data_IF_379991567841
#
_entry.id   IF_379991567841
#
_cell.length_a   1.000
_cell.length_b   1.000
_cell.length_c   1.000
_cell.angle_alpha   90.00
_cell.angle_beta   90.00
_cell.angle_gamma   90.00
#
_symmetry.space_group_name_H-M   'P 1'
#
loop_
_entity.id
_entity.type
_entity.pdbx_description
1 polymer ?
#
# COMPACT_ATOMS: atom_id res chain seq x y z
N UNK A 1 33.53 46.19 19.09
CA UNK A 1 33.49 45.26 20.32
C UNK A 1 32.99 43.73 19.75
N UNK A 2 34.00 43.39 18.56
CA UNK A 2 35.12 42.71 18.31
C UNK A 2 34.92 41.01 18.50
N UNK A 3 34.70 40.50 17.69
CA UNK A 3 35.41 39.57 16.59
C UNK A 3 35.72 37.95 17.48
N UNK A 4 35.73 36.62 16.30
CA UNK A 4 36.96 36.62 15.91
C UNK A 4 36.05 35.57 14.74
N UNK A 5 37.01 35.45 13.36
CA UNK A 5 37.02 34.68 12.78
C UNK A 5 38.60 33.77 13.00
N UNK A 6 39.60 33.08 12.06
CA UNK A 6 38.85 32.52 11.01
C UNK A 6 39.17 30.84 10.93
N UNK A 7 39.14 29.86 10.35
CA UNK A 7 40.05 29.31 8.59
C UNK A 7 39.20 27.89 8.71
N UNK A 8 39.15 27.57 7.69
CA UNK A 8 39.11 28.19 6.06
C UNK A 8 38.92 27.11 5.23
N UNK A 9 38.65 27.64 3.69
CA UNK A 9 39.24 27.39 2.39
C UNK A 9 38.87 25.92 1.64
N UNK A 10 38.24 26.00 0.71
CA UNK A 10 38.30 25.78 -0.44
C UNK A 10 37.51 26.34 -1.73
N UNK A 11 37.95 26.79 -2.16
CA UNK A 11 37.30 27.55 -3.81
C UNK A 11 37.76 26.12 -4.85
N UNK A 12 36.63 26.19 -5.43
CA UNK A 12 36.64 26.06 -7.46
C UNK A 12 36.42 26.90 -7.54
N UNK A 13 36.90 27.96 -8.15
CA UNK A 13 36.39 28.60 -9.09
C UNK A 13 36.39 28.24 -10.53
N UNK A 14 35.37 27.87 -11.38
CA UNK A 14 35.72 27.44 -13.04
C UNK A 14 35.04 28.84 -13.76
N UNK A 15 35.82 29.28 -14.76
CA UNK A 15 35.61 30.45 -15.83
C UNK A 15 34.53 30.49 -16.56
N UNK A 16 33.90 31.37 -16.47
CA UNK A 16 33.31 31.55 -17.99
C UNK A 16 33.85 32.34 -18.65
N UNK A 17 34.53 31.30 -19.80
CA UNK A 17 34.81 31.90 -21.10
C UNK A 17 33.94 31.89 -21.81
N UNK A 18 33.41 33.20 -22.61
CA UNK A 18 32.25 33.45 -23.63
C UNK A 18 33.28 32.72 -24.94
N UNK A 19 32.43 31.96 -25.82
CA UNK A 19 32.61 31.96 -27.21
C UNK A 19 31.13 31.56 -27.75
N UNK A 20 30.85 32.13 -29.14
CA UNK A 20 30.40 32.12 -30.01
C UNK A 20 28.87 31.81 -30.24
N UNK A 21 28.43 31.92 -31.26
CA UNK A 21 26.84 32.67 -31.82
C UNK A 21 26.56 31.43 -33.23
N UNK A 22 25.80 30.29 -32.87
CA UNK A 22 25.29 29.24 -34.20
C UNK A 22 24.04 28.92 -33.68
N UNK A 23 22.87 28.28 -34.41
CA UNK A 23 21.59 27.87 -34.01
C UNK A 23 21.98 26.25 -34.27
N UNK A 24 21.98 25.40 -33.45
CA UNK A 24 22.19 24.47 -33.96
C UNK A 24 20.56 23.39 -33.49
N UNK A 25 20.26 22.17 -33.82
CA UNK A 25 18.63 22.46 -34.10
C UNK A 25 18.14 21.71 -32.37
N UNK A 26 16.99 22.35 -31.94
CA UNK A 26 16.31 21.69 -30.24
C UNK A 26 15.80 20.28 -30.34
N UNK A 27 16.99 19.41 -30.26
CA UNK A 27 16.70 17.78 -29.83
C UNK A 27 15.98 18.06 -28.99
N UNK A 28 14.32 17.85 -28.52
CA UNK A 28 13.76 17.90 -27.27
C UNK A 28 14.16 16.48 -26.56
N UNK A 29 15.23 15.94 -25.73
CA UNK A 29 15.44 15.17 -25.34
C UNK A 29 14.24 15.36 -24.07
N UNK A 30 13.25 14.64 -23.74
CA UNK A 30 13.01 13.87 -23.11
C UNK A 30 13.54 13.20 -21.71
N UNK A 31 13.84 13.94 -20.65
CA UNK A 31 14.97 13.59 -19.45
C UNK A 31 13.79 13.38 -18.68
N UNK A 32 13.47 11.62 -18.82
CA UNK A 32 12.79 11.06 -17.89
C UNK A 32 13.52 11.26 -16.36
N UNK A 33 13.43 12.14 -15.23
CA UNK A 33 14.32 11.88 -14.62
C UNK A 33 13.60 10.98 -13.33
N UNK A 34 13.87 9.72 -13.43
CA UNK A 34 13.33 8.82 -12.60
C UNK A 34 13.69 9.17 -11.19
N UNK A 35 13.30 9.72 -10.14
CA UNK A 35 13.39 10.34 -8.83
C UNK A 35 13.48 8.54 -8.17
N UNK A 36 15.12 8.52 -7.94
CA UNK A 36 15.13 7.09 -7.24
C UNK A 36 14.73 7.68 -5.48
N UNK A 37 13.58 8.03 -5.48
CA UNK A 37 12.95 7.77 -3.49
C UNK A 37 13.73 6.12 -3.27
N UNK A 38 14.78 6.61 -2.31
CA UNK A 38 15.09 5.33 -1.49
C UNK A 38 14.35 5.09 -0.42
N UNK A 39 12.86 4.68 -0.98
CA UNK A 39 12.31 3.81 -0.07
C UNK A 39 12.59 2.28 0.19
N UNK A 40 12.87 2.19 1.49
CA UNK A 40 12.91 0.40 1.66
C UNK A 40 12.01 -0.61 0.42
N UNK A 41 12.88 -1.16 -0.40
CA UNK A 41 11.61 -2.05 -0.52
C UNK A 41 11.04 -2.92 -0.02
N UNK A 42 9.60 -2.72 0.09
CA UNK A 42 8.78 -3.75 1.41
C UNK A 42 8.90 -5.27 0.85
N UNK A 43 8.89 -5.51 1.76
CA UNK A 43 9.36 -7.42 2.00
C UNK A 43 8.19 -8.16 1.37
N UNK A 44 7.68 -8.90 0.67
CA UNK A 44 6.63 -9.99 0.46
C UNK A 44 6.52 -10.92 1.80
N UNK A 45 5.98 -10.23 2.83
CA UNK A 45 5.63 -11.21 3.71
C UNK A 45 3.84 -11.98 3.59
N UNK A 46 4.46 -13.28 3.54
CA UNK A 46 2.86 -13.88 3.05
C UNK A 46 2.84 -14.44 5.20
N UNK A 47 1.10 -14.68 4.81
CA UNK A 47 0.25 -15.14 6.12
C UNK A 47 0.49 -16.87 6.42
N UNK A 48 1.18 -16.75 7.36
CA UNK A 48 1.57 -18.38 7.63
C UNK A 48 0.72 -18.80 8.52
N UNK A 49 0.67 -18.57 9.99
CA UNK A 49 -0.55 -19.30 11.06
C UNK A 49 -1.85 -17.56 11.06
N UNK A 50 -2.53 -18.03 12.18
CA UNK A 50 -3.49 -17.02 11.98
C UNK A 50 -4.33 -18.01 13.82
N UNK A 51 -4.35 -17.18 14.78
CA UNK A 51 -4.92 -17.39 15.76
C UNK A 51 -5.90 -16.41 16.51
N UNK A 52 -7.64 -16.91 16.31
CA UNK A 52 -8.34 -15.91 17.02
C UNK A 52 -8.58 -15.98 18.94
N UNK A 53 -8.82 -14.90 19.45
CA UNK A 53 -8.21 -14.81 20.71
C UNK A 53 -9.52 -14.11 21.26
N UNK A 54 -9.28 -14.36 22.49
CA UNK A 54 -11.17 -14.02 23.41
C UNK A 54 -10.69 -12.16 23.33
N UNK A 55 -12.12 -11.46 23.30
CA UNK A 55 -11.92 -9.83 22.96
C UNK A 55 -11.41 -9.43 24.26
N UNK A 56 -10.68 -8.35 24.34
CA UNK A 56 -9.60 -7.75 25.40
C UNK A 56 -9.95 -6.19 25.33
N UNK A 57 -9.65 -5.44 26.81
CA UNK A 57 -9.53 -4.17 26.79
C UNK A 57 -8.04 -3.55 26.65
N UNK A 58 -7.53 -3.23 26.25
CA UNK A 58 -6.02 -1.84 26.34
C UNK A 58 -6.48 -0.69 27.06
N UNK A 59 -5.99 -0.39 28.64
CA UNK A 59 -5.89 0.56 29.20
C UNK A 59 -4.65 0.98 29.81
N UNK A 60 -4.27 2.01 30.35
CA UNK A 60 -2.72 2.40 30.84
C UNK A 60 -1.90 1.28 31.68
N UNK A 61 -2.44 0.63 32.03
CA UNK A 61 -1.35 -0.67 32.39
C UNK A 61 -0.77 -2.28 30.97
N UNK A 62 -1.51 -1.60 29.90
CA UNK A 62 -1.41 -2.62 29.26
C UNK A 62 -1.97 -3.74 29.09
N UNK A 63 -2.03 -4.79 28.46
CA UNK A 63 -2.54 -6.05 28.03
C UNK A 63 -1.88 -7.32 27.48
N UNK A 64 -0.97 -8.36 28.20
CA UNK A 64 -0.32 -9.04 27.84
C UNK A 64 -1.73 -10.32 27.23
N UNK A 65 -1.54 -11.01 26.14
CA UNK A 65 -1.78 -12.03 25.47
C UNK A 65 -0.75 -13.27 25.44
N UNK A 66 -0.88 -14.42 25.91
CA UNK A 66 -0.37 -15.79 25.34
C UNK A 66 -1.13 -16.72 24.55
N UNK A 67 -0.44 -16.90 23.47
CA UNK A 67 -1.13 -18.09 22.35
C UNK A 67 -0.07 -18.68 21.44
N UNK A 68 -0.52 -19.99 21.32
CA UNK A 68 0.50 -20.83 21.20
C UNK A 68 -0.19 -21.11 19.68
N UNK A 69 1.02 -20.64 18.69
CA UNK A 69 1.01 -20.90 16.97
C UNK A 69 1.31 -22.55 17.08
N UNK A 70 1.37 -22.80 15.80
CA UNK A 70 1.98 -24.18 15.03
C UNK A 70 2.11 -23.57 13.51
N UNK A 71 3.19 -23.71 13.08
CA UNK A 71 3.26 -23.36 11.75
C UNK A 71 5.12 -23.80 11.65
N UNK A 72 4.74 -24.51 10.52
CA UNK A 72 5.64 -25.17 10.38
C UNK A 72 6.81 -24.47 9.36
N UNK A 73 7.18 -23.79 9.35
CA UNK A 73 8.23 -22.57 8.91
C UNK A 73 8.67 -21.26 9.94
N UNK A 74 9.55 -20.61 8.92
CA UNK A 74 10.06 -19.58 10.04
C UNK A 74 9.45 -18.33 10.08
N UNK A 75 9.33 -17.36 10.79
CA UNK A 75 8.63 -16.10 11.01
C UNK A 75 9.71 -15.04 10.98
N UNK A 76 8.99 -14.26 10.48
CA UNK A 76 9.89 -12.48 10.24
C UNK A 76 8.99 -11.35 10.66
N UNK A 77 7.71 -11.68 10.46
CA UNK A 77 6.89 -10.59 11.20
C UNK A 77 5.83 -11.29 11.58
N UNK A 78 4.28 -10.36 11.93
CA UNK A 78 3.24 -10.22 12.50
C UNK A 78 2.33 -9.70 11.70
N UNK A 79 1.01 -10.11 12.10
CA UNK A 79 0.17 -8.80 11.85
C UNK A 79 -1.13 -9.32 12.57
N UNK A 80 -2.11 -7.91 12.99
CA UNK A 80 -3.65 -8.25 13.69
C UNK A 80 -4.94 -7.62 12.73
N UNK A 81 -5.64 -8.42 13.08
CA UNK A 81 -6.73 -8.49 12.55
C UNK A 81 -7.91 -8.24 13.95
N UNK A 82 -8.40 -7.01 13.95
CA UNK A 82 -9.88 -6.70 14.81
C UNK A 82 -10.84 -5.38 14.58
N UNK A 83 -11.92 -5.29 15.28
CA UNK A 83 -12.56 -4.70 15.16
C UNK A 83 -11.97 -3.33 16.70
N UNK A 84 -12.08 -2.28 16.27
CA UNK A 84 -11.66 -1.42 17.87
C UNK A 84 -12.54 -0.72 18.34
N UNK A 85 -13.14 -0.68 19.51
CA UNK A 85 -13.71 0.39 19.90
C UNK A 85 -13.04 1.27 21.07
N UNK A 86 -14.13 2.25 21.44
CA UNK A 86 -13.52 3.31 22.59
C UNK A 86 -14.32 3.25 23.60
N UNK A 87 -13.80 1.92 24.75
CA UNK A 87 -14.88 1.56 25.91
C UNK A 87 -14.53 3.08 26.70
N UNK A 88 -13.39 3.69 26.97
CA UNK A 88 -13.80 4.84 27.87
C UNK A 88 -13.28 5.78 27.04
N UNK A 89 -14.09 7.11 26.62
CA UNK A 89 -13.67 7.59 25.48
C UNK A 89 -13.32 9.10 26.08
N UNK A 90 -12.70 10.20 25.64
CA UNK A 90 -12.47 11.67 25.82
C UNK A 90 -14.24 12.18 25.70
N UNK A 91 -15.22 12.69 26.07
CA UNK A 91 -16.53 13.18 26.45
C UNK A 91 -16.44 14.85 26.21
N UNK A 92 -15.54 15.61 26.03
CA UNK A 92 -15.23 16.55 25.40
C UNK A 92 -15.08 16.78 24.27
N UNK A 93 -14.16 15.99 23.19
CA UNK A 93 -13.60 15.85 21.84
C UNK A 93 -14.24 14.84 21.11
N UNK A 94 -14.75 13.75 22.11
CA UNK A 94 -15.16 12.75 21.65
C UNK A 94 -14.34 11.43 20.65
N UNK A 95 -12.87 12.01 20.70
CA UNK A 95 -11.89 10.84 20.09
C UNK A 95 -11.15 10.43 20.59
N UNK A 96 -10.61 10.64 22.05
CA UNK A 96 -9.37 9.55 22.17
C UNK A 96 -10.37 8.04 23.16
N UNK A 97 -9.44 7.05 23.37
CA UNK A 97 -8.36 6.97 22.49
C UNK A 97 -8.81 7.00 21.31
N UNK A 98 -7.63 6.61 20.11
CA UNK A 98 -7.92 6.36 19.09
C UNK A 98 -7.20 4.29 18.65
N UNK A 99 -7.45 3.92 17.85
CA UNK A 99 -6.56 2.56 17.25
C UNK A 99 -5.10 2.97 16.97
N UNK A 100 -5.01 3.73 16.32
CA UNK A 100 -3.38 4.63 16.74
C UNK A 100 -2.83 4.97 17.98
N UNK A 101 -3.36 4.85 19.00
CA UNK A 101 -2.81 4.80 19.83
C UNK A 101 -2.18 3.70 20.63
N UNK A 102 -2.25 2.73 19.85
CA UNK A 102 -1.79 1.16 20.01
C UNK A 102 -0.75 0.98 20.31
N UNK A 103 0.37 0.45 20.66
CA UNK A 103 1.60 0.19 20.47
C UNK A 103 1.60 -1.52 20.77
N UNK A 104 2.44 -3.09 19.99
CA UNK A 104 2.52 -4.04 20.16
C UNK A 104 4.21 -4.53 20.09
N UNK A 105 4.27 -5.08 21.87
CA UNK A 105 5.61 -5.82 21.81
C UNK A 105 5.10 -7.33 21.73
N UNK A 106 5.87 -7.73 20.68
CA UNK A 106 5.97 -9.47 20.58
C UNK A 106 7.26 -10.22 20.66
N UNK A 107 6.61 -11.24 21.56
CA UNK A 107 7.98 -12.12 22.06
C UNK A 107 7.91 -13.89 21.39
N UNK A 108 8.44 -13.74 20.76
CA UNK A 108 8.80 -15.12 20.48
C UNK A 108 9.19 -16.24 20.96
N UNK A 109 8.51 -17.65 20.96
CA UNK A 109 9.32 -18.75 21.89
C UNK A 109 10.72 -19.01 21.61
N UNK A 110 12.03 -17.99 21.06
CA UNK A 110 13.51 -18.45 20.93
C UNK A 110 13.80 -17.00 21.87
N UNK A 111 12.86 -15.93 22.63
CA UNK A 111 12.70 -14.88 22.75
C UNK A 111 13.63 -14.02 21.69
N UNK A 112 13.55 -13.41 20.64
CA UNK A 112 13.76 -12.22 19.77
C UNK A 112 11.98 -11.76 20.02
N UNK A 113 12.15 -10.19 20.10
CA UNK A 113 11.23 -9.42 20.04
C UNK A 113 10.92 -8.35 19.25
N UNK A 114 9.51 -8.52 18.82
CA UNK A 114 9.23 -7.08 17.39
C UNK A 114 8.52 -6.39 18.02
N UNK A 115 8.63 -5.36 18.12
CA UNK A 115 8.44 -3.77 18.59
C UNK A 115 7.33 -3.01 17.46
N UNK A 116 6.24 -2.79 17.61
CA UNK A 116 5.27 -2.25 16.54
C UNK A 116 4.36 -0.97 16.48
N UNK A 117 5.12 0.09 16.53
CA UNK A 117 4.26 0.96 17.53
C UNK A 117 4.55 2.13 16.41
N UNK A 118 3.11 2.85 16.09
CA UNK A 118 1.95 2.31 15.97
C UNK A 118 1.32 1.43 15.84
N UNK A 119 0.44 0.97 15.92
CA UNK A 119 -0.34 0.31 15.03
C UNK A 119 -1.97 0.94 13.94
N UNK A 120 -1.38 0.46 12.77
CA UNK A 120 -2.84 1.20 11.75
C UNK A 120 -2.39 2.51 11.65
N UNK A 121 -1.20 2.71 11.31
CA UNK A 121 -1.06 3.87 10.32
C UNK A 121 -0.35 5.07 11.82
N UNK A 122 -0.02 6.29 11.10
CA UNK A 122 0.05 7.68 11.35
C UNK A 122 -0.46 8.37 12.09
N UNK A 123 -0.39 9.33 13.03
CA UNK A 123 -1.40 10.16 13.61
C UNK A 123 -2.40 10.61 12.93
N UNK A 124 -2.69 10.37 11.50
CA UNK A 124 -3.84 11.14 10.71
C UNK A 124 -3.95 10.55 9.98
N UNK A 125 -4.13 9.10 9.91
CA UNK A 125 -4.57 7.77 9.27
C UNK A 125 -5.40 6.38 10.55
N UNK A 126 -6.25 5.98 10.13
CA UNK A 126 -6.19 5.36 10.97
C UNK A 126 -7.41 3.91 9.97
N UNK A 127 -7.06 2.84 10.27
CA UNK A 127 -7.72 1.05 9.65
C UNK A 127 -8.99 1.01 10.41
N UNK A 128 -9.94 0.66 9.74
CA UNK A 128 -11.39 0.49 10.57
C UNK A 128 -12.24 -0.64 9.91
N UNK A 129 -12.18 -2.39 9.49
CA UNK A 129 -11.09 -2.64 10.75
C UNK A 129 -9.57 -2.63 10.88
N UNK A 130 -9.00 -2.91 12.13
CA UNK A 130 -7.72 -2.88 12.16
C UNK A 130 -7.20 -4.35 11.30
N UNK A 131 -6.57 -3.97 10.31
CA UNK A 131 -5.91 -4.94 9.73
C UNK A 131 -4.29 -4.87 9.16
N UNK A 132 -3.64 -4.80 9.36
CA UNK A 132 -2.35 -4.25 9.62
C UNK A 132 -1.31 -5.07 9.85
N UNK A 133 0.10 -4.83 9.57
CA UNK A 133 1.20 -6.26 9.56
C UNK A 133 2.06 -5.65 10.27
N UNK A 134 3.12 -5.87 10.95
CA UNK A 134 5.00 -5.33 10.65
C UNK A 134 5.44 -5.75 9.23
N UNK A 135 6.64 -4.78 8.68
CA UNK A 135 7.17 -5.09 7.69
C UNK A 135 8.35 -5.51 8.11
N UNK A 136 8.76 -7.22 8.53
CA UNK A 136 9.48 -8.23 9.26
C UNK A 136 9.38 -7.56 10.68
N UNK A 137 10.50 -8.02 11.00
CA UNK A 137 11.33 -7.45 12.39
C UNK A 137 11.98 -8.55 13.23
N UNK A 138 11.33 -9.62 12.92
CA UNK A 138 12.06 -10.77 13.86
C UNK A 138 13.33 -11.61 12.56
N UNK A 139 14.43 -11.92 13.24
CA UNK A 139 15.14 -12.81 12.01
C UNK A 139 14.54 -14.20 11.58
N UNK A 140 14.91 -14.98 12.33
CA UNK A 140 14.22 -16.43 12.38
C UNK A 140 13.26 -16.68 13.20
N UNK A 141 12.31 -16.08 14.22
CA UNK A 141 11.24 -17.00 14.78
C UNK A 141 10.62 -18.05 14.11
N UNK A 142 10.66 -19.09 15.68
CA UNK A 142 9.95 -20.44 15.00
C UNK A 142 8.57 -20.09 14.68
N UNK A 143 7.87 -20.82 13.38
CA UNK A 143 6.29 -20.40 13.75
C UNK A 143 5.71 -21.12 14.71
N UNK A 144 6.20 -22.68 15.28
CA UNK A 144 5.71 -23.40 16.69
C UNK A 144 6.06 -22.84 18.11
N UNK A 145 4.78 -22.41 18.86
CA UNK A 145 5.78 -22.27 19.90
C UNK A 145 4.39 -21.17 20.84
N UNK A 146 4.65 -21.02 22.17
CA UNK A 146 4.12 -19.78 22.94
C UNK A 146 4.73 -18.44 22.31
N UNK A 147 4.21 -17.65 21.55
CA UNK A 147 4.07 -16.26 21.23
C UNK A 147 3.29 -15.44 22.84
N UNK A 148 4.09 -14.30 22.64
CA UNK A 148 3.73 -13.36 24.11
C UNK A 148 3.18 -11.96 23.60
N UNK A 149 2.10 -11.24 23.29
CA UNK A 149 1.73 -10.28 23.02
C UNK A 149 1.75 -9.16 23.88
N UNK A 150 2.38 -8.18 23.97
CA UNK A 150 2.21 -7.19 25.37
C UNK A 150 1.89 -5.46 24.37
N UNK A 151 0.22 -5.33 24.40
CA UNK A 151 -0.31 -4.47 23.91
C UNK A 151 -0.30 -3.16 24.96
N UNK A 152 -0.24 -2.31 24.59
CA UNK A 152 0.10 -0.78 25.42
C UNK A 152 -0.63 0.63 24.29
N UNK A 153 -1.18 1.07 25.50
CA UNK A 153 -1.51 2.50 24.53
C UNK A 153 -0.96 3.74 25.16
N UNK A 154 -0.45 4.51 24.11
CA UNK A 154 0.34 5.81 24.88
C UNK A 154 0.16 6.41 25.74
N UNK A 155 -1.74 7.17 25.84
CA UNK A 155 -2.22 8.03 26.74
C UNK A 155 -2.16 7.46 28.05
N UNK A 156 -1.79 8.93 28.73
CA UNK A 156 -1.73 8.84 30.10
C UNK A 156 -3.30 8.91 30.83
N UNK A 157 -4.39 9.07 29.76
CA UNK A 157 -5.67 9.56 30.62
C UNK A 157 -6.05 7.99 30.98
N UNK A 158 -7.46 8.13 31.38
CA UNK A 158 -8.39 7.33 32.06
C UNK A 158 -8.88 6.05 30.39
N UNK A 159 -7.86 6.03 29.54
CA UNK A 159 -8.91 5.71 28.48
C UNK A 159 -8.55 4.06 28.12
N UNK A 160 -9.66 3.61 27.49
CA UNK A 160 -9.33 2.31 27.30
C UNK A 160 -10.26 1.57 25.84
N UNK A 161 -9.17 1.13 25.07
CA UNK A 161 -9.51 0.56 24.03
C UNK A 161 -10.06 -0.69 24.03
N UNK A 162 -11.31 -1.39 23.48
CA UNK A 162 -11.90 -2.29 23.44
C UNK A 162 -11.60 -3.08 21.86
N UNK A 163 -10.89 -4.24 21.99
CA UNK A 163 -10.74 -4.80 21.08
C UNK A 163 -11.45 -6.53 20.76
N UNK A 164 -12.48 -6.47 19.85
CA UNK A 164 -13.34 -7.30 19.35
C UNK A 164 -13.01 -8.41 18.08
N UNK A 165 -13.38 -9.88 18.20
CA UNK A 165 -13.06 -10.51 17.07
C UNK A 165 -11.62 -10.56 16.70
N UNK A 166 -10.66 -10.52 17.53
CA UNK A 166 -9.42 -10.61 17.25
C UNK A 166 -8.87 -11.93 16.69
N UNK A 167 -7.93 -11.34 15.55
CA UNK A 167 -7.40 -12.56 15.54
C UNK A 167 -5.22 -11.79 15.16
N UNK A 168 -4.67 -12.79 15.65
CA UNK A 168 -3.33 -12.81 15.54
C UNK A 168 -2.57 -13.36 14.08
N UNK A 169 -1.79 -12.71 13.69
CA UNK A 169 -1.29 -13.74 12.20
C UNK A 169 0.20 -14.00 12.54
N UNK A 170 1.07 -14.58 11.92
CA UNK A 170 2.12 -14.99 11.89
C UNK A 170 2.52 -14.21 10.22
N UNK A 171 3.73 -14.00 9.75
CA UNK A 171 3.98 -13.86 8.57
C UNK A 171 5.54 -14.54 8.95
N UNK A 172 5.59 -14.82 7.32
CA UNK A 172 6.83 -15.26 6.59
C UNK A 172 7.24 -14.07 5.72
N UNK A 173 8.48 -14.10 5.28
CA UNK A 173 9.13 -13.32 4.27
C UNK A 173 9.18 -14.11 3.05
N UNK A 174 8.72 -14.25 2.00
CA UNK A 174 8.84 -14.67 0.53
C UNK A 174 9.74 -13.86 -0.53
N UNK A 175 9.19 -14.24 -1.69
CA UNK A 175 10.01 -13.45 -2.76
C UNK A 175 8.63 -12.24 -3.03
N UNK A 176 8.98 -11.27 -3.67
CA UNK A 176 8.49 -9.87 -3.17
C UNK A 176 7.72 -9.86 -4.75
N UNK A 177 5.93 -9.77 -4.96
CA UNK A 177 5.41 -9.36 -6.27
C UNK A 177 5.27 -7.87 -6.25
N UNK A 178 5.30 -7.28 -7.58
CA UNK A 178 5.21 -5.96 -7.70
C UNK A 178 4.37 -6.16 -9.07
N UNK A 179 3.02 -5.08 -8.81
CA UNK A 179 2.27 -4.65 -9.60
C UNK A 179 2.19 -3.34 -10.35
N UNK A 180 2.52 -2.38 -11.30
CA UNK A 180 2.05 -1.16 -11.22
C UNK A 180 1.07 -0.96 -12.31
N UNK A 181 0.42 0.20 -12.48
CA UNK A 181 -0.68 -0.09 -13.39
C UNK A 181 -1.02 2.01 -13.07
N UNK A 182 -1.90 2.59 -14.06
CA UNK A 182 -2.36 3.85 -14.32
C UNK A 182 -3.74 3.78 -14.38
N UNK A 183 -4.33 5.08 -13.43
CA UNK A 183 -5.23 5.86 -14.15
C UNK A 183 -5.88 7.39 -14.08
N UNK A 184 -6.54 7.88 -13.82
CA UNK A 184 -7.08 9.08 -14.15
C UNK A 184 -8.74 9.44 -13.21
N UNK A 185 -8.31 10.68 -12.50
CA UNK A 185 -9.36 11.51 -11.91
C UNK A 185 -9.80 12.22 -12.57
N UNK A 186 -9.27 12.44 -13.54
CA UNK A 186 -9.76 14.09 -14.54
C UNK A 186 -11.13 13.68 -14.92
N UNK A 187 -12.18 12.96 -15.10
CA UNK A 187 -13.22 12.76 -15.31
C UNK A 187 -13.51 11.42 -14.42
N UNK A 188 -15.40 11.44 -14.06
CA UNK A 188 -15.58 10.21 -13.88
C UNK A 188 -16.58 10.55 -12.94
N UNK A 189 -17.41 9.50 -12.21
CA UNK A 189 -18.59 9.35 -10.79
C UNK A 189 -17.58 10.65 -9.89
N UNK A 190 -18.66 11.12 -9.08
CA UNK A 190 -18.41 12.17 -8.04
C UNK A 190 -19.07 12.08 -6.90
N UNK A 191 -18.16 11.86 -6.12
CA UNK A 191 -18.72 11.66 -4.27
C UNK A 191 -18.36 12.67 -3.27
N UNK A 192 -18.90 12.30 -2.12
CA UNK A 192 -18.48 13.00 -1.03
C UNK A 192 -17.53 11.70 -0.07
N UNK A 193 -15.79 11.87 -0.47
CA UNK A 193 -14.97 11.15 0.23
C UNK A 193 -14.97 11.73 1.56
N UNK A 194 -14.64 10.49 2.12
CA UNK A 194 -14.09 10.54 3.81
C UNK A 194 -13.03 11.04 4.27
N UNK A 195 -12.66 12.31 5.11
CA UNK A 195 -11.72 12.22 5.22
C UNK A 195 -10.83 12.00 6.35
N UNK A 196 -11.83 11.23 7.49
CA UNK A 196 -11.25 10.02 7.84
C UNK A 196 -12.29 8.92 8.12
N UNK A 197 -12.14 7.96 8.83
CA UNK A 197 -13.01 6.91 8.86
C UNK A 197 -14.23 7.25 9.63
N UNK A 198 -13.98 8.22 10.44
CA UNK A 198 -15.53 8.88 10.93
C UNK A 198 -16.00 10.23 10.64
N UNK A 199 -15.34 10.61 9.51
CA UNK A 199 -15.71 12.35 9.02
C UNK A 199 -16.20 11.59 7.54
N UNK A 200 -17.35 12.83 6.68
CA UNK A 200 -17.29 12.74 5.46
C UNK A 200 -16.35 14.43 5.41
N UNK A 201 -15.61 14.38 4.38
CA UNK A 201 -14.92 15.70 3.60
C UNK A 201 -15.88 16.95 2.84
N UNK A 202 -15.25 17.98 3.86
CA UNK A 202 -15.85 19.33 3.09
C UNK A 202 -15.52 19.59 2.08
N UNK A 203 -14.36 18.95 0.97
CA UNK A 203 -13.72 19.44 0.30
C UNK A 203 -14.38 19.24 -0.89
N UNK A 204 -15.24 18.26 -1.12
CA UNK A 204 -16.32 17.67 -2.22
C UNK A 204 -17.86 18.08 -2.49
N UNK A 205 -18.56 17.72 -3.87
CA UNK A 205 -18.02 16.20 -4.52
C UNK A 205 -17.08 16.44 -5.29
N UNK A 206 -15.96 15.25 -5.48
CA UNK A 206 -15.26 15.32 -5.86
C UNK A 206 -14.79 13.90 -6.80
N UNK A 207 -14.26 14.23 -7.91
CA UNK A 207 -14.07 12.90 -8.98
C UNK A 207 -13.41 11.71 -8.41
N UNK A 208 -13.71 10.32 -8.82
CA UNK A 208 -13.07 9.13 -8.31
C UNK A 208 -13.07 8.37 -9.14
N UNK A 209 -11.79 7.19 -9.04
CA UNK A 209 -11.87 6.12 -9.84
C UNK A 209 -11.94 5.08 -8.77
N UNK A 210 -12.91 3.51 -8.62
CA UNK A 210 -12.94 2.81 -8.16
C UNK A 210 -12.72 1.76 -9.07
N UNK A 211 -11.79 0.74 -8.62
CA UNK A 211 -11.24 -0.88 -8.86
C UNK A 211 -11.22 -1.74 -7.88
N UNK A 212 -12.02 -2.41 -8.12
CA UNK A 212 -12.26 -3.81 -7.93
C UNK A 212 -11.25 -4.69 -8.07
N UNK A 213 -10.81 -5.45 -6.82
CA UNK A 213 -9.26 -6.45 -7.09
C UNK A 213 -9.68 -7.17 -6.09
N UNK A 214 -8.45 -8.76 -6.38
CA UNK A 214 -8.32 -9.61 -5.29
C UNK A 214 -6.91 -10.01 -5.15
N UNK A 215 -6.07 -10.97 -4.20
CA UNK A 215 -5.08 -11.25 -4.20
C UNK A 215 -5.07 -12.89 -3.90
N UNK A 216 -4.05 -13.22 -4.62
CA UNK A 216 -3.77 -14.75 -4.85
C UNK A 216 -3.38 -15.14 -3.65
N UNK A 217 -2.23 -14.69 -2.78
CA UNK A 217 -1.76 -15.20 -1.74
C UNK A 217 -1.90 -13.68 -0.34
N UNK A 218 -2.71 -14.61 0.74
CA UNK A 218 -2.60 -13.77 1.83
C UNK A 218 -1.48 -13.54 2.52
N UNK A 219 -1.49 -12.39 3.12
CA UNK A 219 -0.32 -11.33 3.59
C UNK A 219 -0.62 -9.88 3.63
N UNK A 220 0.50 -9.47 4.13
CA UNK A 220 0.85 -7.89 4.20
C UNK A 220 1.09 -7.40 2.64
N UNK A 221 0.66 -6.76 2.31
CA UNK A 221 0.71 -5.58 0.73
C UNK A 221 0.71 -4.18 1.29
N UNK A 222 1.65 -3.28 0.40
CA UNK A 222 1.49 -1.98 0.36
C UNK A 222 1.10 -1.84 -0.72
N UNK A 223 0.71 -0.42 -0.90
CA UNK A 223 -0.04 0.32 -2.13
C UNK A 223 0.55 1.85 -1.76
N UNK A 224 1.28 2.21 -3.17
CA UNK A 224 1.41 3.44 -3.04
C UNK A 224 0.58 3.85 -4.02
N UNK A 225 0.18 4.85 -4.35
CA UNK A 225 -0.69 5.60 -5.31
C UNK A 225 -0.21 7.38 -5.41
N UNK A 226 0.31 7.47 -6.69
CA UNK A 226 1.31 8.95 -7.08
C UNK A 226 0.42 9.79 -7.97
N UNK A 227 0.38 10.54 -7.64
CA UNK A 227 0.04 12.12 -8.85
C UNK A 227 1.15 12.68 -9.26
N UNK A 228 1.37 13.36 -10.40
CA UNK A 228 2.12 14.46 -10.58
C UNK A 228 2.20 15.35 -10.06
N UNK A 229 1.15 16.02 -9.72
CA UNK A 229 1.44 17.67 -9.05
C UNK A 229 0.49 17.47 -7.68
N UNK A 230 0.46 18.25 -7.33
CA UNK A 230 -0.68 18.70 -5.59
C UNK A 230 -0.95 17.34 -4.66
N UNK A 231 -1.71 17.01 -4.37
CA UNK A 231 -2.35 16.25 -3.22
C UNK A 231 -3.00 15.21 -3.53
N UNK A 232 -2.28 13.58 -3.12
CA UNK A 232 -3.28 12.37 -3.10
C UNK A 232 -4.16 12.42 -2.58
N UNK A 233 -5.53 11.05 -2.50
CA UNK A 233 -6.19 10.34 -1.71
C UNK A 233 -6.35 9.26 -2.48
N UNK A 234 -6.17 7.85 -1.47
CA UNK A 234 -6.41 6.32 -1.81
C UNK A 234 -6.81 6.19 -0.62
N UNK A 235 -7.78 4.85 -0.92
CA UNK A 235 -8.53 4.06 -0.14
C UNK A 235 -8.73 2.69 -0.33
N UNK A 236 -8.56 1.83 0.89
CA UNK A 236 -9.10 0.70 0.58
C UNK A 236 -10.45 0.12 0.87
N UNK A 237 -11.69 -0.92 0.41
CA UNK A 237 -12.69 -1.17 0.84
C UNK A 237 -12.74 -2.59 0.37
N UNK A 238 -12.95 -3.27 1.74
CA UNK A 238 -13.02 -4.80 1.63
C UNK A 238 -14.79 -4.97 1.27
N UNK A 239 -14.45 -5.82 0.84
CA UNK A 239 -16.06 -6.62 0.24
C UNK A 239 -17.49 -6.02 -0.46
N UNK A 240 -17.31 -4.76 -0.41
CA UNK A 240 -18.20 -3.86 -1.09
C UNK A 240 -17.80 -2.22 -0.97
N UNK A 241 -18.01 -1.92 -2.12
CA UNK A 241 -17.80 -0.62 -2.18
C UNK A 241 -19.30 0.45 -2.61
N UNK A 242 -19.39 1.41 -2.11
CA UNK A 242 -20.66 2.24 -2.28
C UNK A 242 -20.26 4.21 -1.68
N UNK A 243 -20.30 4.89 -3.09
CA UNK A 243 -19.88 6.31 -3.12
C UNK A 243 -21.44 7.11 -2.51
N UNK A 244 -22.55 6.44 -1.84
CA UNK A 244 -23.51 7.30 -1.43
C UNK A 244 -23.44 7.13 -0.36
N UNK A 245 -22.49 6.12 0.68
CA UNK A 245 -22.43 5.49 2.16
C UNK A 245 -21.13 5.36 2.19
N UNK A 246 -20.18 6.48 2.22
CA UNK A 246 -18.25 6.06 1.30
C UNK A 246 -17.76 6.00 2.92
N UNK A 247 -18.25 5.94 4.19
CA UNK A 247 -17.59 4.74 5.00
C UNK A 247 -18.25 3.63 5.90
N UNK A 248 -19.00 3.14 4.69
CA UNK A 248 -19.54 1.77 4.91
C UNK A 248 -18.13 0.39 4.43
N UNK A 249 -18.00 -0.08 4.92
CA UNK A 249 -16.34 -1.09 4.39
C UNK A 249 -15.18 -0.42 4.21
N UNK A 250 -14.96 0.72 4.35
CA UNK A 250 -14.13 1.17 4.63
C UNK A 250 -12.96 0.25 5.25
N UNK A 251 -11.21 -0.17 4.42
CA UNK A 251 -10.89 -0.51 5.27
C UNK A 251 -9.61 0.41 6.21
N UNK A 252 -8.94 1.13 5.12
CA UNK A 252 -7.88 2.27 5.09
C UNK A 252 -7.94 3.29 3.84
N UNK A 253 -6.98 4.12 4.61
CA UNK A 253 -6.61 5.47 3.53
C UNK A 253 -5.42 5.86 3.33
N UNK A 254 -4.72 6.19 2.34
CA UNK A 254 -3.74 7.32 2.19
C UNK A 254 -4.10 8.72 2.28
N UNK A 255 -3.21 9.70 2.49
CA UNK A 255 -3.04 10.77 2.50
C UNK A 255 -1.69 11.07 2.07
N UNK A 256 -1.66 11.65 0.60
CA UNK A 256 -1.07 12.24 -0.68
C UNK A 256 -0.87 13.66 -0.15
N UNK A 257 -0.19 14.28 1.03
CA UNK A 257 -0.47 15.92 0.98
C UNK A 257 0.63 16.18 1.93
N UNK A 258 1.57 15.67 2.45
CA UNK A 258 3.24 16.06 2.85
C UNK A 258 2.83 16.36 4.58
N UNK A 259 2.12 16.20 5.45
CA UNK A 259 1.57 16.58 6.50
C UNK A 259 2.55 15.99 7.59
N UNK A 260 3.18 14.80 7.43
CA UNK A 260 4.43 14.61 7.74
C UNK A 260 5.95 15.01 8.38
N UNK A 261 6.60 14.90 9.95
CA UNK A 261 8.03 15.75 9.49
C UNK A 261 9.15 14.64 8.53
N UNK A 262 8.48 13.16 8.78
CA UNK A 262 8.80 11.97 8.03
C UNK A 262 8.18 11.46 6.55
N UNK A 263 7.05 12.07 6.36
CA UNK A 263 6.25 12.03 5.24
C UNK A 263 5.83 11.75 4.10
N UNK A 264 5.35 11.11 3.46
CA UNK A 264 5.50 10.95 2.03
C UNK A 264 5.88 12.57 1.07
N UNK A 265 6.35 12.55 -0.31
CA UNK A 265 6.38 13.40 -1.14
C UNK A 265 4.92 14.09 -1.31
N UNK A 266 4.85 15.35 -1.57
CA UNK A 266 3.84 15.73 -1.95
C UNK A 266 2.91 15.05 -3.37
N UNK A 267 1.98 14.23 -3.36
CA UNK A 267 1.30 13.60 -4.31
C UNK A 267 1.24 12.32 -4.09
N UNK A 268 2.08 11.57 -3.02
CA UNK A 268 2.28 9.95 -2.79
C UNK A 268 1.14 9.94 -1.31
N UNK A 269 0.54 8.98 -1.96
CA UNK A 269 -0.76 8.46 -0.68
C UNK A 269 0.08 6.80 -0.89
N UNK A 270 -0.02 6.68 0.72
CA UNK A 270 0.41 5.21 0.82
C UNK A 270 -0.24 4.61 1.86
N UNK A 271 -0.53 2.99 2.02
CA UNK A 271 -1.78 2.31 2.66
C UNK A 271 -0.79 0.87 2.96
N UNK A 272 -0.86 0.23 3.93
CA UNK A 272 -0.68 -0.86 4.00
C UNK A 272 -1.50 -1.70 4.84
N UNK A 273 -1.68 -2.91 4.45
CA UNK A 273 -2.57 -3.36 4.81
C UNK A 273 -2.53 -4.85 5.29
N UNK A 274 -3.66 -6.46 5.52
CA UNK A 274 -3.01 -6.95 5.47
C UNK A 274 -4.46 -7.47 4.57
N UNK A 275 -4.04 -8.20 3.33
CA UNK A 275 -5.48 -8.59 2.33
C UNK A 275 -4.95 -10.18 2.40
N UNK A 276 -6.27 -10.99 1.99
CA UNK A 276 -6.57 -12.30 2.28
C UNK A 276 -6.99 -12.76 0.90
N UNK A 277 -6.47 -14.19 0.47
CA UNK A 277 -7.08 -14.71 -0.45
C UNK A 277 -8.63 -14.87 0.05
N UNK A 278 -9.57 -15.09 -1.17
CA UNK A 278 -10.92 -15.39 -1.25
C UNK A 278 -12.16 -14.34 -0.89
N UNK A 279 -11.08 -13.07 -0.54
CA UNK A 279 -11.76 -11.63 -0.34
C UNK A 279 -12.04 -10.81 -1.40
N UNK A 280 -12.71 -10.00 -1.68
CA UNK A 280 -12.81 -8.76 -2.74
C UNK A 280 -12.32 -7.75 -2.25
N UNK A 281 -11.82 -6.99 -2.93
CA UNK A 281 -11.55 -5.61 -2.12
C UNK A 281 -11.55 -4.39 -3.45
N UNK A 282 -11.74 -3.30 -3.10
CA UNK A 282 -12.02 -1.95 -3.90
C UNK A 282 -10.45 -1.38 -3.28
N UNK A 283 -9.97 -0.86 -4.78
CA UNK A 283 -8.58 0.36 -4.53
C UNK A 283 -9.73 1.42 -5.34
N UNK A 284 -9.38 2.35 -4.25
CA UNK A 284 -10.65 4.22 -4.64
C UNK A 284 -9.48 4.92 -4.58
N UNK A 285 -8.96 5.73 -6.38
CA UNK A 285 -8.31 7.06 -5.84
C UNK A 285 -9.30 8.10 -6.32
N UNK A 286 -8.94 8.62 -5.49
CA UNK A 286 -9.83 10.15 -5.69
C UNK A 286 -9.23 11.72 -5.81
N UNK A 287 -9.41 12.82 -6.81
CA UNK A 287 -9.17 13.49 -6.61
C UNK A 287 -9.32 14.48 -5.20
N UNK A 288 -8.00 15.67 -5.12
CA UNK A 288 -7.92 16.41 -4.09
C UNK A 288 -9.11 17.26 -3.23
N UNK A 289 -9.66 17.88 -4.23
CA UNK A 289 -11.09 18.92 -3.86
C UNK A 289 -11.53 19.26 -5.18
N UNK A 290 -12.86 19.53 -5.00
CA UNK A 290 -13.64 20.02 -5.88
C UNK A 290 -13.03 21.40 -7.14
N UNK A 291 -12.37 22.19 -6.35
CA UNK A 291 -11.35 23.27 -6.78
C UNK A 291 -10.17 23.20 -7.31
N UNK A 292 -10.16 22.02 -7.56
CA UNK A 292 -8.46 21.66 -8.05
C UNK A 292 -8.97 20.71 -8.85
N UNK A 293 -8.64 20.45 -10.24
CA UNK A 293 -8.40 19.65 -11.22
C UNK A 293 -8.27 18.46 -11.11
N UNK A 294 -8.74 17.32 -11.56
CA UNK A 294 -8.45 15.86 -11.14
C UNK A 294 -7.27 15.67 -12.21
N UNK A 295 -6.23 14.24 -11.90
CA UNK A 295 -5.06 14.39 -12.60
C UNK A 295 -5.11 12.56 -12.86
N UNK A 296 -3.87 12.02 -13.75
CA UNK A 296 -3.99 11.30 -13.75
C UNK A 296 -2.74 10.83 -12.60
N UNK A 297 -2.61 9.48 -12.23
CA UNK A 297 -2.39 8.48 -11.07
C UNK A 297 -1.85 7.69 -11.45
N UNK A 298 -0.36 6.82 -10.70
CA UNK A 298 0.47 5.86 -10.93
C UNK A 298 0.00 5.18 -9.59
N UNK A 299 -0.51 3.81 -9.51
CA UNK A 299 -0.73 2.89 -8.49
C UNK A 299 0.63 1.62 -8.46
N UNK A 300 1.27 1.79 -7.40
CA UNK A 300 1.98 0.41 -7.53
C UNK A 300 1.89 -0.42 -5.84
N UNK A 301 1.67 -1.91 -6.66
CA UNK A 301 1.43 -2.26 -5.29
C UNK A 301 2.89 -3.48 -4.95
N UNK A 302 3.04 -3.97 -3.82
CA UNK A 302 3.76 -4.69 -3.42
C UNK A 302 3.50 -6.01 -2.42
N UNK A 303 3.78 -7.01 -2.40
CA UNK A 303 3.46 -8.06 -1.57
C UNK A 303 3.94 -9.33 -1.45
N UNK A 304 3.05 -10.36 -0.86
CA UNK A 304 3.59 -11.62 -0.84
C UNK A 304 3.16 -12.60 -2.56
N UNK A 305 2.31 -11.73 -2.86
CA UNK A 305 1.71 -12.23 -4.07
C UNK A 305 1.14 -11.42 -5.28
N UNK A 306 0.29 -12.07 -6.17
CA UNK A 306 -0.48 -11.05 -7.24
C UNK A 306 -1.36 -10.62 -6.91
N UNK A 307 -1.32 -8.51 -7.11
CA UNK A 307 -2.81 -8.27 -7.00
C UNK A 307 -3.25 -8.32 -8.17
N UNK A 308 -4.43 -8.77 -8.83
CA UNK A 308 -5.39 -8.98 -9.74
C UNK A 308 -6.73 -8.15 -10.01
N UNK A 309 -6.63 -7.31 -10.98
CA UNK A 309 -7.97 -6.31 -11.45
C UNK A 309 -8.56 -7.51 -12.42
N UNK A 310 -10.24 -7.03 -12.15
CA UNK A 310 -10.99 -7.31 -13.39
C UNK A 310 -10.74 -7.24 -14.54
N UNK A 311 -10.11 -8.29 -15.11
CA UNK A 311 -9.39 -8.31 -16.79
C UNK A 311 -7.88 -8.73 -16.78
N UNK A 312 -7.70 -9.13 -15.62
CA UNK A 312 -6.02 -9.41 -15.46
C UNK A 312 -5.75 -10.69 -16.30
N UNK A 313 -6.92 -11.57 -15.87
CA UNK A 313 -7.39 -12.98 -16.52
C UNK A 313 -7.66 -12.79 -18.09
N UNK A 314 -7.99 -11.78 -18.72
CA UNK A 314 -8.29 -11.55 -19.72
C UNK A 314 -7.36 -12.15 -21.17
N UNK A 315 -7.22 -13.27 -21.21
CA UNK A 315 -6.74 -14.33 -22.53
C UNK A 315 -5.84 -12.89 -23.67
N UNK A 316 -4.78 -12.54 -23.81
CA UNK A 316 -4.22 -11.42 -24.77
C UNK A 316 -4.06 -10.25 -23.76
N UNK A 317 -4.84 -9.92 -22.74
CA UNK A 317 -4.56 -8.71 -21.78
C UNK A 317 -2.96 -8.89 -22.02
N UNK A 318 -1.67 -8.30 -22.04
CA UNK A 318 -0.77 -8.21 -22.09
C UNK A 318 0.23 -7.04 -21.28
N UNK A 319 -0.80 -5.99 -21.46
CA UNK A 319 -0.14 -4.95 -20.40
C UNK A 319 -0.91 -5.04 -18.88
N UNK A 320 -1.92 -5.64 -19.26
CA UNK A 320 -3.28 -5.47 -17.60
C UNK A 320 -3.90 -4.35 -17.36
N UNK A 321 -4.26 -3.82 -18.24
CA UNK A 321 -5.00 -2.46 -18.45
C UNK A 321 -6.90 -3.15 -18.41
N UNK A 322 -7.01 -4.47 -18.24
CA UNK A 322 -8.60 -5.04 -18.81
C UNK A 322 -9.10 -5.02 -20.33
N UNK A 323 -8.10 -4.32 -21.03
CA UNK A 323 -9.06 -4.69 -22.62
C UNK A 323 -8.01 -4.89 -23.56
N UNK A 324 -8.22 -6.26 -24.00
CA UNK A 324 -7.35 -6.35 -25.36
C UNK A 324 -7.32 -5.59 -26.23
N UNK A 325 -6.62 -4.80 -26.74
CA UNK A 325 -6.35 -3.61 -27.68
C UNK A 325 -5.04 -3.76 -28.63
N UNK A 326 -4.72 -2.90 -29.19
CA UNK A 326 -3.74 -2.50 -30.37
C UNK A 326 -2.45 -2.32 -29.60
N UNK A 327 -2.72 -2.32 -27.82
CA UNK A 327 -1.16 -1.58 -26.99
C UNK A 327 -0.70 -3.38 -26.62
N UNK A 328 -1.79 -4.62 -26.66
CA UNK A 328 -1.40 -5.28 -25.97
C UNK A 328 -0.67 -6.75 -27.20
N UNK A 329 -1.55 -6.27 -28.78
CA UNK A 329 -1.08 -6.48 -29.76
C UNK A 329 0.55 -5.96 -30.33
N UNK A 330 0.62 -4.81 -30.21
CA UNK A 330 1.93 -4.17 -30.09
C UNK A 330 3.60 -4.89 -29.08
N UNK A 331 2.55 -5.41 -27.81
CA UNK A 331 3.37 -6.21 -26.70
C UNK A 331 3.26 -7.88 -27.44
N UNK A 332 2.49 -8.52 -27.85
CA UNK A 332 2.62 -9.53 -28.52
C UNK A 332 3.67 -9.49 -29.87
N UNK A 333 3.60 -8.49 -30.57
CA UNK A 333 5.05 -8.15 -31.31
C UNK A 333 6.19 -8.31 -31.40
N UNK A 334 6.55 -7.54 -29.63
CA UNK A 334 7.92 -7.22 -29.10
C UNK A 334 8.69 -8.89 -29.40
N UNK A 335 7.61 -9.94 -28.66
CA UNK A 335 7.97 -11.02 -27.95
C UNK A 335 8.41 -12.41 -29.34
N UNK A 336 7.65 -11.48 -30.23
CA UNK A 336 7.35 -12.56 -31.21
C UNK A 336 8.35 -13.49 -31.97
N UNK A 337 8.44 -15.18 -31.57
CA UNK A 337 9.40 -16.06 -32.10
C UNK A 337 9.34 -16.74 -30.44
N UNK A 338 10.48 -18.10 -30.36
CA UNK A 338 10.44 -18.65 -29.37
C UNK A 338 10.66 -18.11 -28.18
N UNK A 339 9.94 -18.85 -27.03
CA UNK A 339 10.38 -17.74 -25.71
C UNK A 339 11.36 -18.29 -25.64
N UNK A 340 12.52 -17.72 -24.97
CA UNK A 340 13.63 -17.89 -24.32
C UNK A 340 13.64 -19.15 -22.96
N UNK A 341 12.25 -18.90 -21.97
CA UNK A 341 12.10 -19.73 -20.79
C UNK A 341 10.64 -19.99 -21.11
N UNK A 342 10.21 -21.30 -21.25
CA UNK A 342 9.27 -21.88 -21.28
C UNK A 342 8.43 -21.76 -20.00
N UNK A 343 6.61 -20.59 -20.18
CA UNK A 343 6.43 -20.70 -18.76
C UNK A 343 6.93 -18.94 -18.46
N UNK A 344 8.01 -18.27 -18.53
CA UNK A 344 8.14 -17.02 -18.51
C UNK A 344 7.31 -16.14 -20.19
N UNK A 345 6.75 -16.62 -20.26
CA UNK A 345 6.63 -15.96 -21.75
C UNK A 345 4.98 -15.35 -21.81
N UNK A 346 4.69 -14.02 -21.37
CA UNK A 346 3.22 -13.62 -21.24
C UNK A 346 2.53 -13.99 -22.49
N UNK A 347 3.44 -13.03 -24.16
CA UNK A 347 2.36 -13.37 -25.11
C UNK A 347 2.89 -14.70 -25.55
N UNK A 348 2.96 -16.13 -25.11
CA UNK A 348 2.77 -17.22 -25.49
C UNK A 348 1.31 -17.68 -24.93
N UNK A 349 0.38 -17.57 -25.92
CA UNK A 349 -0.96 -17.69 -24.90
C UNK A 349 -1.92 -19.08 -24.95
N UNK A 350 -1.05 -20.08 -25.84
CA UNK A 350 -0.87 -21.24 -25.97
C UNK A 350 -0.06 -22.07 -25.47
N UNK A 351 0.74 -21.87 -24.36
CA UNK A 351 1.76 -22.64 -23.91
C UNK A 351 2.65 -23.50 -24.85
N UNK A 352 2.63 -23.23 -25.83
CA UNK A 352 3.57 -24.02 -27.22
C UNK A 352 4.94 -23.38 -26.94
N UNK A 353 5.66 -22.83 -26.16
CA UNK A 353 7.12 -22.24 -26.56
C UNK A 353 7.12 -21.27 -27.66
N UNK A 354 6.08 -20.84 -28.45
CA UNK A 354 6.12 -19.74 -29.56
C UNK A 354 5.45 -18.77 -29.65
N UNK A 355 5.54 -17.68 -29.19
CA UNK A 355 4.82 -16.49 -29.42
C UNK A 355 4.72 -16.58 -31.36
N UNK A 356 3.29 -16.88 -31.90
CA UNK A 356 3.59 -16.83 -33.44
C UNK A 356 1.65 -16.15 -33.60
N UNK A 357 1.31 -16.98 -34.80
CA UNK A 357 0.09 -16.90 -35.51
C UNK A 357 -0.88 -17.16 -34.91
N UNK A 358 -0.22 -17.99 -34.02
CA UNK A 358 -1.74 -18.72 -32.83
C UNK A 358 -2.21 -17.93 -31.77
N UNK A 359 -1.09 -17.21 -31.32
CA UNK A 359 -1.58 -16.15 -30.21
C UNK A 359 -2.15 -15.10 -30.54
N UNK A 360 -1.38 -14.66 -31.95
CA UNK A 360 -1.96 -13.32 -32.08
C UNK A 360 -3.62 -13.68 -32.45
N UNK A 361 -3.96 -15.23 -32.67
CA UNK A 361 -5.55 -15.73 -33.19
C UNK A 361 -6.16 -15.59 -31.87
N UNK A 362 -5.08 -15.73 -30.41
CA UNK A 362 -6.14 -16.23 -28.91
C UNK A 362 -6.25 -14.47 -28.73
N UNK A 363 -5.28 -13.53 -29.16
CA UNK A 363 -5.26 -12.39 -28.85
C UNK A 363 -6.69 -11.84 -29.66
N UNK A 364 -6.64 -11.72 -30.63
CA UNK A 364 -7.85 -11.22 -31.54
C UNK A 364 -9.33 -12.00 -31.42
N UNK A 365 -9.34 -13.13 -30.67
CA UNK A 365 -10.42 -13.69 -30.15
C UNK A 365 -11.04 -12.95 -28.99
N UNK A 366 -10.16 -12.41 -28.38
CA UNK A 366 -10.40 -11.81 -26.74
C UNK A 366 -10.77 -10.32 -27.49
N UNK A 367 -10.25 -9.18 -28.01
CA UNK A 367 -10.63 -8.28 -28.38
C UNK A 367 -11.82 -7.54 -28.67
N UNK A 368 -11.84 -6.42 -27.44
CA UNK A 368 -12.95 -5.72 -27.60
C UNK A 368 -13.12 -4.44 -26.20
#
# INVERSE_FOLDING_TARGET
MTDSFPKGSNRMLFSLSAYDRSPTRLSIALIATALLSSTTAFAGEQLVATVEIDDFQVGAAGTTIQVEFDADTIVTGVGFTGLWTAIVADTQNGIAPWSIDLGVTVTAPNGETLTWDPIGGEISIADYPLQDYSDGGFRAAPGTGLYTFEFTSFDSGPWIAGLENVKLHLTSATDTVTKTFEGSVAEGPTWMRPFSIVGISGLGPVVYEAMEFTVDTSGGYFIESIVPTGNNFAYIYRGGFDPENPLDNLLDYGLGNGFGSDGAPQGTSWIDAMLFEDETYYLVVSQWSSTQPGQPYTNTVTGPGSFILPGDDVLGDLNGDGVVNVFDLLLLLEDWGACDTPGDCPADLNDDGFVNVFDLLLLLENWG
#
